data_IF_379201485932
#
_entry.id   IF_379201485932
#
_cell.length_a   1.000
_cell.length_b   1.000
_cell.length_c   1.000
_cell.angle_alpha   90.00
_cell.angle_beta   90.00
_cell.angle_gamma   90.00
#
_symmetry.space_group_name_H-M   'P 1'
#
loop_
_entity.id
_entity.type
_entity.pdbx_description
1 polymer ?
#
# COMPACT_ATOMS: atom_id res chain seq x y z
N UNK A 1 -9.50 34.64 -22.20
CA UNK A 1 -10.98 34.33 -22.97
C UNK A 1 -12.10 33.82 -22.25
N UNK A 2 -12.72 34.66 -21.87
CA UNK A 2 -13.87 34.52 -20.78
C UNK A 2 -14.76 34.34 -21.92
N UNK A 3 -15.66 33.47 -22.28
CA UNK A 3 -17.09 33.39 -23.40
C UNK A 3 -18.07 33.76 -22.49
N UNK A 4 -18.86 34.12 -22.68
CA UNK A 4 -19.82 34.92 -21.54
C UNK A 4 -21.52 33.81 -22.17
N UNK A 5 -21.11 32.83 -22.82
CA UNK A 5 -22.56 32.41 -23.05
C UNK A 5 -22.10 30.92 -22.52
N UNK A 6 -20.77 30.59 -21.90
CA UNK A 6 -20.48 29.39 -20.96
C UNK A 6 -20.76 29.48 -19.26
N UNK A 7 -21.54 28.65 -19.01
CA UNK A 7 -21.56 28.39 -17.78
C UNK A 7 -20.24 28.31 -17.03
N UNK A 8 -19.69 28.73 -16.11
CA UNK A 8 -18.38 28.03 -15.30
C UNK A 8 -18.40 26.44 -14.59
N UNK A 9 -17.86 25.69 -15.02
CA UNK A 9 -17.60 24.64 -14.94
C UNK A 9 -16.73 24.36 -13.94
N UNK A 10 -17.33 23.95 -12.16
CA UNK A 10 -16.33 23.29 -11.34
C UNK A 10 -15.97 21.65 -11.40
N UNK A 11 -14.48 21.66 -11.74
CA UNK A 11 -14.01 19.80 -11.78
C UNK A 11 -13.32 19.47 -10.54
N UNK A 12 -14.15 18.56 -10.18
CA UNK A 12 -13.62 17.97 -8.85
C UNK A 12 -12.55 16.97 -9.06
N UNK A 13 -11.63 16.72 -8.73
CA UNK A 13 -10.93 15.44 -8.91
C UNK A 13 -9.74 15.45 -7.96
N UNK A 14 -9.15 14.44 -7.77
CA UNK A 14 -7.60 13.88 -7.86
C UNK A 14 -6.54 13.72 -8.72
N UNK A 15 -5.05 13.86 -8.36
CA UNK A 15 -4.24 13.44 -8.88
C UNK A 15 -3.78 12.34 -8.53
N UNK A 16 -4.05 11.66 -7.35
CA UNK A 16 -3.88 10.66 -6.70
C UNK A 16 -4.30 9.23 -7.41
N UNK A 17 -3.26 8.37 -7.57
CA UNK A 17 -3.57 7.42 -8.95
C UNK A 17 -4.25 5.79 -8.65
N UNK A 18 -4.08 6.14 -7.16
CA UNK A 18 -4.88 5.18 -6.33
C UNK A 18 -6.26 5.09 -5.87
N UNK A 19 -6.81 6.55 -5.62
CA UNK A 19 -7.74 6.78 -5.46
C UNK A 19 -8.82 6.04 -6.25
N UNK A 20 -8.90 5.92 -7.39
CA UNK A 20 -9.96 5.52 -8.31
C UNK A 20 -10.59 4.05 -7.50
N UNK A 21 -9.66 3.12 -7.22
CA UNK A 21 -9.79 2.09 -6.61
C UNK A 21 -10.68 2.00 -5.01
N UNK A 22 -10.79 2.96 -4.20
CA UNK A 22 -11.56 3.27 -3.01
C UNK A 22 -12.54 3.86 -3.26
N UNK A 23 -12.74 4.79 -4.75
CA UNK A 23 -13.91 5.22 -4.57
C UNK A 23 -14.74 4.10 -5.38
N UNK A 24 -14.82 3.62 -6.15
CA UNK A 24 -15.14 1.88 -7.00
C UNK A 24 -15.40 0.42 -6.24
N UNK A 25 -14.26 0.41 -5.54
CA UNK A 25 -13.43 -1.04 -5.28
C UNK A 25 -12.79 -1.83 -6.56
N UNK A 26 -12.50 -2.12 -6.16
CA UNK A 26 -11.82 -3.20 -7.42
C UNK A 26 -11.27 -4.78 -7.19
N UNK A 27 -10.41 -5.03 -7.36
CA UNK A 27 -8.84 -6.14 -7.45
C UNK A 27 -7.74 -5.61 -8.43
N UNK A 28 -7.17 -5.57 -7.51
CA UNK A 28 -5.61 -5.29 -7.13
C UNK A 28 -4.88 -6.83 -7.99
N UNK A 29 -4.56 -7.09 -9.21
CA UNK A 29 -4.66 -8.15 -9.92
C UNK A 29 -2.72 -8.58 -9.75
N UNK A 30 -2.11 -9.33 -9.48
CA UNK A 30 -0.73 -9.60 -9.91
C UNK A 30 0.11 -10.46 -8.41
N UNK A 31 1.08 -10.58 -8.65
CA UNK A 31 2.01 -11.02 -7.54
C UNK A 31 2.91 -10.06 -6.69
N UNK A 32 2.17 -10.07 -5.72
CA UNK A 32 2.56 -8.97 -4.75
C UNK A 32 3.46 -9.80 -3.73
N UNK A 33 4.27 -9.24 -3.27
CA UNK A 33 5.19 -9.53 -1.60
C UNK A 33 4.98 -8.23 -1.11
N UNK A 34 4.34 -8.77 0.38
CA UNK A 34 3.55 -7.88 1.26
C UNK A 34 4.50 -8.33 2.54
N UNK A 35 5.42 -7.13 2.82
CA UNK A 35 5.99 -6.93 4.19
C UNK A 35 5.38 -7.42 5.41
N UNK A 36 5.90 -8.84 5.87
CA UNK A 36 5.75 -9.11 7.42
C UNK A 36 5.88 -8.53 8.54
N UNK A 37 7.17 -7.94 8.21
CA UNK A 37 7.60 -6.88 9.44
C UNK A 37 6.88 -6.15 9.38
N UNK A 38 6.94 -5.09 10.52
CA UNK A 38 7.21 -3.69 10.72
C UNK A 38 7.89 -2.83 10.00
N UNK A 39 9.15 -3.02 10.00
CA UNK A 39 10.13 -2.64 9.86
C UNK A 39 10.12 -2.74 8.01
N UNK A 40 9.96 -3.79 7.60
CA UNK A 40 9.90 -4.06 6.04
C UNK A 40 8.96 -2.83 5.31
N UNK A 41 7.69 -2.68 6.25
CA UNK A 41 7.09 -1.78 6.08
C UNK A 41 7.58 0.03 6.07
N UNK A 42 8.13 -0.33 6.48
CA UNK A 42 9.04 1.33 7.45
C UNK A 42 9.99 1.50 6.38
N UNK A 43 10.83 0.97 5.72
CA UNK A 43 11.99 1.26 4.73
C UNK A 43 11.82 1.64 3.34
N UNK A 44 9.97 1.40 2.97
CA UNK A 44 9.06 1.87 2.05
C UNK A 44 9.56 0.80 0.68
N UNK A 45 8.73 0.97 -0.04
CA UNK A 45 8.33 0.39 -1.58
C UNK A 45 9.61 -0.52 -2.37
N UNK A 46 10.29 0.72 -2.75
CA UNK A 46 11.62 0.54 -3.28
C UNK A 46 13.15 -0.01 -2.41
N UNK A 47 13.26 0.37 -1.10
CA UNK A 47 14.09 -0.35 -0.64
C UNK A 47 13.63 -1.65 -0.33
N UNK A 48 12.45 -2.10 0.29
CA UNK A 48 12.23 -2.93 0.32
C UNK A 48 12.60 -4.40 -0.82
N UNK A 49 11.90 -3.86 -1.73
CA UNK A 49 12.33 -4.49 -3.03
C UNK A 49 13.60 -4.74 -3.54
N UNK A 50 14.79 -3.92 -3.18
CA UNK A 50 16.20 -4.46 -2.97
C UNK A 50 17.23 -4.91 -2.35
N UNK A 51 16.12 -5.20 -0.62
CA UNK A 51 16.18 -6.00 0.08
C UNK A 51 16.05 -7.30 -0.29
N UNK A 52 14.59 -7.88 -0.84
CA UNK A 52 14.03 -9.29 -1.60
C UNK A 52 15.28 -9.36 -2.84
N UNK A 53 15.20 -8.86 -3.63
CA UNK A 53 16.67 -8.91 -4.64
C UNK A 53 17.72 -9.44 -4.55
N UNK A 54 18.09 -8.66 -3.21
CA UNK A 54 19.34 -9.08 -2.81
C UNK A 54 19.42 -10.32 -2.34
N UNK A 55 18.54 -10.66 -1.56
CA UNK A 55 18.30 -12.17 -0.77
C UNK A 55 17.91 -13.04 -1.99
N UNK A 56 17.08 -12.73 -2.86
CA UNK A 56 16.61 -13.93 -4.00
C UNK A 56 18.44 -14.40 -4.76
N UNK A 57 19.17 -13.57 -5.13
CA UNK A 57 20.17 -13.54 -5.87
C UNK A 57 21.28 -14.04 -5.16
N UNK A 58 21.26 -14.08 -4.04
CA UNK A 58 22.69 -14.63 -3.00
C UNK A 58 22.22 -15.99 -2.97
N UNK A 59 21.00 -16.58 -3.21
CA UNK A 59 20.16 -17.60 -2.71
C UNK A 59 20.01 -18.18 -1.26
N UNK A 60 20.22 -17.36 -0.64
CA UNK A 60 19.74 -17.71 0.60
C UNK A 60 18.28 -17.44 0.91
N UNK A 61 17.22 -17.14 0.05
CA UNK A 61 15.87 -16.94 0.48
C UNK A 61 14.93 -18.05 -0.72
N UNK A 62 14.02 -18.33 -0.02
CA UNK A 62 12.84 -19.31 -0.44
C UNK A 62 11.67 -19.39 0.24
N UNK A 63 10.75 -19.95 -0.99
CA UNK A 63 9.69 -19.99 -0.67
C UNK A 63 8.92 -21.30 0.00
N UNK A 64 8.20 -20.89 1.58
CA UNK A 64 7.35 -21.80 2.12
C UNK A 64 5.87 -21.50 1.58
N UNK A 65 5.39 -23.07 1.74
CA UNK A 65 3.56 -22.43 1.59
C UNK A 65 3.62 -23.39 2.97
N UNK A 66 2.51 -22.50 3.41
CA UNK A 66 2.11 -22.36 4.90
C UNK A 66 0.23 -22.05 4.70
N UNK A 67 -0.74 -23.00 4.98
CA UNK A 67 -1.71 -22.43 5.22
C UNK A 67 -2.44 -21.42 3.86
N UNK A 68 -1.91 -22.08 2.49
CA UNK A 68 -2.43 -22.13 1.35
C UNK A 68 -1.69 -20.76 0.87
N UNK A 69 -0.71 -19.93 1.79
CA UNK A 69 -0.50 -18.95 1.31
C UNK A 69 1.57 -19.32 1.08
N UNK A 70 1.77 -18.39 0.22
CA UNK A 70 3.42 -18.42 0.25
C UNK A 70 4.46 -17.69 0.72
N UNK A 71 5.27 -18.07 1.50
CA UNK A 71 6.29 -17.06 2.43
C UNK A 71 7.38 -17.21 2.25
N UNK A 72 7.67 -15.83 1.84
CA UNK A 72 8.93 -15.45 1.95
C UNK A 72 10.23 -15.85 2.49
N UNK A 73 10.94 -16.64 2.90
CA UNK A 73 11.82 -16.70 3.92
C UNK A 73 13.27 -16.80 3.90
N UNK A 74 14.20 -15.61 5.09
CA UNK A 74 15.62 -15.59 4.69
C UNK A 74 16.01 -16.56 5.91
N UNK A 75 17.17 -17.14 5.46
CA UNK A 75 17.95 -17.78 6.45
C UNK A 75 18.77 -16.60 7.22
N UNK A 76 19.03 -16.93 8.47
CA UNK A 76 20.28 -16.24 9.33
C UNK A 76 21.57 -16.34 8.95
N UNK A 77 22.38 -16.60 8.31
CA UNK A 77 23.49 -16.33 8.07
C UNK A 77 24.19 -15.28 7.74
N UNK A 78 25.58 -15.48 7.63
CA UNK A 78 26.91 -14.61 8.05
C UNK A 78 26.17 -13.94 6.14
N UNK A 79 26.43 -14.36 5.91
CA UNK A 79 25.83 -13.57 4.30
C UNK A 79 24.93 -12.63 4.21
N UNK A 80 24.07 -12.96 4.77
CA UNK A 80 22.48 -12.05 5.26
C UNK A 80 22.48 -11.12 6.05
N UNK A 81 23.64 -10.70 7.16
CA UNK A 81 23.25 -10.36 8.72
C UNK A 81 23.47 -8.67 8.38
N UNK A 82 24.00 -8.39 6.84
CA UNK A 82 24.07 -7.07 6.94
C UNK A 82 22.13 -6.23 6.50
N UNK A 83 21.95 -7.45 5.72
CA UNK A 83 20.77 -7.32 5.02
C UNK A 83 19.42 -7.54 6.10
N UNK A 84 19.15 -8.55 6.88
CA UNK A 84 18.56 -8.96 8.07
C UNK A 84 18.40 -8.32 9.21
N UNK A 85 19.62 -7.61 9.53
CA UNK A 85 19.73 -7.43 11.27
C UNK A 85 18.22 -6.19 11.32
N UNK A 86 17.58 -5.53 10.58
CA UNK A 86 16.19 -5.17 10.63
C UNK A 86 15.10 -6.05 11.19
N UNK A 87 14.99 -7.15 10.29
CA UNK A 87 14.29 -8.06 10.32
C UNK A 87 14.47 -8.89 11.28
N UNK A 88 15.48 -9.68 11.92
CA UNK A 88 16.17 -9.77 13.03
C UNK A 88 15.90 -9.32 14.69
N UNK A 89 16.00 -8.32 14.41
CA UNK A 89 15.20 -7.02 15.23
C UNK A 89 13.92 -7.10 15.61
N UNK A 90 13.08 -6.86 14.93
CA UNK A 90 11.79 -7.54 14.49
C UNK A 90 11.11 -9.07 15.04
N UNK A 91 11.93 -10.03 14.63
CA UNK A 91 11.88 -11.08 15.09
C UNK A 91 12.20 -11.72 16.27
N UNK A 92 12.72 -10.78 17.00
CA UNK A 92 13.12 -10.81 18.55
C UNK A 92 12.33 -10.31 19.44
N UNK A 93 11.95 -8.87 18.57
CA UNK A 93 10.63 -8.44 19.39
C UNK A 93 9.32 -9.32 19.40
N UNK A 94 9.05 -10.08 18.44
CA UNK A 94 7.92 -11.13 18.13
C UNK A 94 8.38 -12.12 19.15
N UNK A 95 9.00 -12.48 19.41
CA UNK A 95 9.37 -14.41 20.29
C UNK A 95 10.03 -13.87 21.22
N UNK A 96 10.05 -12.45 21.67
CA UNK A 96 10.92 -12.09 23.29
C UNK A 96 12.28 -12.61 23.28
N UNK A 97 12.80 -13.43 22.40
CA UNK A 97 14.26 -14.02 22.07
C UNK A 97 15.24 -12.73 22.47
N UNK A 98 16.29 -13.23 23.36
CA UNK A 98 17.33 -12.43 23.36
C UNK A 98 18.34 -12.44 22.35
N UNK A 99 18.30 -13.25 21.72
CA UNK A 99 19.36 -12.89 20.43
C UNK A 99 18.57 -14.34 19.03
N UNK A 100 18.81 -14.05 17.70
CA UNK A 100 18.13 -15.15 16.98
C UNK A 100 19.28 -15.80 16.64
N UNK A 101 19.04 -17.18 16.63
CA UNK A 101 19.78 -17.96 16.44
C UNK A 101 20.74 -18.39 15.05
N UNK A 102 21.88 -18.46 14.34
CA UNK A 102 21.95 -18.69 13.41
C UNK A 102 21.77 -20.12 12.90
N UNK A 103 21.20 -19.86 11.39
CA UNK A 103 20.65 -20.63 10.65
C UNK A 103 18.64 -20.74 10.93
N UNK A 104 18.43 -19.68 11.80
CA UNK A 104 17.30 -19.55 11.72
C UNK A 104 16.54 -19.07 10.58
N UNK A 105 15.73 -19.37 10.56
CA UNK A 105 14.39 -19.19 9.05
C UNK A 105 13.61 -17.78 9.77
N UNK A 106 13.73 -16.59 9.22
CA UNK A 106 13.33 -15.45 9.06
C UNK A 106 12.09 -15.15 8.20
N UNK A 107 10.74 -15.02 8.69
CA UNK A 107 10.08 -15.03 7.73
C UNK A 107 10.07 -13.06 6.94
N UNK A 108 10.13 -12.96 5.95
CA UNK A 108 10.20 -11.78 5.23
C UNK A 108 9.04 -10.84 4.33
N UNK A 109 8.18 -12.00 3.85
CA UNK A 109 6.97 -11.52 3.19
C UNK A 109 5.88 -12.42 2.46
N UNK A 110 4.88 -12.24 2.61
CA UNK A 110 3.89 -12.99 2.28
C UNK A 110 4.07 -12.75 0.74
N UNK A 111 3.52 -13.83 -0.22
CA UNK A 111 3.43 -13.34 -1.82
C UNK A 111 1.93 -13.54 -1.82
N UNK A 112 0.79 -12.71 -2.45
CA UNK A 112 -0.43 -12.47 -2.07
C UNK A 112 -0.38 -12.43 -4.03
N UNK A 113 -1.97 -13.22 -4.37
CA UNK A 113 -1.63 -13.09 -5.71
C UNK A 113 -2.79 -12.13 -6.28
N UNK A 114 -3.83 -11.23 -5.82
CA UNK A 114 -3.98 -10.33 -5.44
C UNK A 114 -4.91 -9.98 -4.29
N UNK A 115 -5.45 -8.77 -4.65
CA UNK A 115 -6.02 -7.98 -3.26
C UNK A 115 -7.63 -7.59 -3.60
N UNK A 116 -8.22 -7.77 -3.31
CA UNK A 116 -9.80 -6.78 -3.26
C UNK A 116 -9.78 -6.12 -2.02
N UNK A 117 -10.18 -4.78 -2.66
CA UNK A 117 -10.56 -4.14 -1.52
C UNK A 117 -12.13 -3.27 -2.08
N UNK A 118 -12.60 -3.40 -0.60
CA UNK A 118 -13.96 -2.57 -1.16
C UNK A 118 -13.74 -1.56 -1.88
N UNK A 119 -15.45 -0.62 -2.09
CA UNK A 119 -15.71 0.97 -1.62
C UNK A 119 -15.49 1.63 -1.03
N UNK A 120 -14.68 2.57 -0.48
CA UNK A 120 -14.86 3.35 0.80
C UNK A 120 -15.23 4.65 1.19
N UNK A 121 -15.09 5.01 -0.36
CA UNK A 121 -15.32 6.19 -0.46
C UNK A 121 -16.36 6.59 -1.37
N UNK A 122 -17.21 7.37 -1.59
CA UNK A 122 -18.45 8.14 -2.48
C UNK A 122 -17.86 9.42 -2.98
N UNK A 123 -17.50 9.55 -3.80
CA UNK A 123 -17.12 10.98 -4.23
C UNK A 123 -18.26 11.61 -4.59
N UNK A 124 -18.74 10.93 -5.44
CA UNK A 124 -20.26 11.29 -6.34
C UNK A 124 -21.07 11.97 -5.74
N UNK A 125 -21.39 10.65 -4.70
CA UNK A 125 -22.82 10.79 -3.77
C UNK A 125 -22.53 12.26 -2.70
N UNK A 126 -21.28 12.43 -2.70
CA UNK A 126 -20.83 13.28 -2.24
C UNK A 126 -20.92 14.61 -2.99
N UNK A 127 -20.23 14.99 -4.01
CA UNK A 127 -20.81 16.21 -4.56
C UNK A 127 -22.22 16.39 -4.72
N UNK A 128 -23.02 15.08 -5.86
CA UNK A 128 -23.95 15.14 -5.93
C UNK A 128 -25.18 16.02 -4.36
N UNK A 129 -24.81 15.45 -3.66
CA UNK A 129 -25.32 15.84 -1.70
C UNK A 129 -25.11 17.50 -2.06
N UNK A 130 -23.67 17.68 -2.34
CA UNK A 130 -23.34 19.28 -2.19
C UNK A 130 -24.28 19.86 -3.28
N UNK A 131 -24.87 19.69 -4.49
CA UNK A 131 -25.03 20.15 -5.23
C UNK A 131 -26.36 21.55 -5.44
N UNK A 132 -27.41 21.01 -4.27
CA UNK A 132 -28.28 22.09 -3.90
C UNK A 132 -28.02 23.31 -3.55
N UNK A 133 -26.83 22.98 -2.24
CA UNK A 133 -26.21 23.99 -1.59
C UNK A 133 -25.57 25.05 -2.48
N UNK A 134 -24.62 24.29 -3.22
CA UNK A 134 -24.11 25.72 -4.44
C UNK A 134 -24.81 26.09 -5.54
N UNK A 135 -26.07 25.17 -5.43
CA UNK A 135 -27.25 26.06 -6.35
C UNK A 135 -27.55 27.74 -5.21
N UNK A 136 -28.08 27.34 -4.09
CA UNK A 136 -28.93 28.34 -3.37
C UNK A 136 -27.46 29.22 -3.19
N UNK A 137 -26.26 29.15 -3.03
CA UNK A 137 -25.50 29.75 -2.40
C UNK A 137 -24.86 31.04 -3.96
N UNK A 138 -25.35 30.52 -4.89
CA UNK A 138 -24.64 31.08 -6.13
C UNK A 138 -26.40 32.12 -6.78
N UNK A 139 -27.21 31.67 -6.51
CA UNK A 139 -28.79 32.19 -6.13
C UNK A 139 -28.70 33.74 -5.62
N UNK A 140 -27.96 32.88 -4.08
CA UNK A 140 -27.96 34.37 -2.96
C UNK A 140 -26.67 35.27 -3.40
N UNK A 141 -25.97 35.14 -4.45
CA UNK A 141 -25.10 36.07 -4.64
C UNK A 141 -25.36 36.83 -5.84
N UNK A 142 -26.40 36.33 -6.44
CA UNK A 142 -26.84 37.00 -8.06
C UNK A 142 -28.06 37.83 -7.34
N UNK A 143 -28.65 37.65 -6.53
CA UNK A 143 -29.68 38.75 -5.74
C UNK A 143 -29.10 39.69 -5.09
N UNK A 144 -28.02 39.81 -5.16
CA UNK A 144 -27.08 41.31 -4.46
C UNK A 144 -26.55 42.15 -5.46
N UNK A 145 -26.37 41.65 -6.56
CA UNK A 145 -26.19 42.75 -7.99
C UNK A 145 -27.40 43.04 -8.49
#
# INVERSE_FOLDING_TARGET
DRNPDKLPALLIGSKIPWLGIHMRGGTISGRMLIPLTEEGRRIGRRAFKRVIDTLIRSGNAYFIRKNGQAILMAENIKENASVLTRFKRAERSRTGAKSIKRGTEIPIAVLVPAVSMKRRFDLEGTVRGQMPVLARAIEKQLTKI
#
